data_IF_585833924502
#
_entry.id   IF_585833924502
#
_cell.length_a   1.000
_cell.length_b   1.000
_cell.length_c   1.000
_cell.angle_alpha   90.00
_cell.angle_beta   90.00
_cell.angle_gamma   90.00
#
_symmetry.space_group_name_H-M   'P 1'
#
loop_
_entity.id
_entity.type
_entity.pdbx_description
1 polymer ?
#
# COMPACT_ATOMS: atom_id res chain seq x y z
N UNK A 1 9.38 -16.73 -15.07
CA UNK A 1 7.90 -16.62 -14.17
C UNK A 1 7.86 -16.51 -13.19
N UNK A 2 6.98 -14.98 -13.00
CA UNK A 2 6.75 -14.68 -11.86
C UNK A 2 5.61 -15.28 -10.88
N UNK A 3 5.53 -16.03 -10.18
CA UNK A 3 4.43 -16.46 -9.05
C UNK A 3 3.85 -15.69 -8.24
N UNK A 4 2.53 -15.89 -9.07
CA UNK A 4 1.94 -14.88 -7.24
C UNK A 4 0.83 -15.81 -6.58
N UNK A 5 0.17 -15.10 -5.48
CA UNK A 5 -0.44 -15.71 -4.77
C UNK A 5 -1.33 -14.93 -3.86
N UNK A 6 -2.75 -15.14 -3.00
CA UNK A 6 -3.44 -14.27 -2.92
C UNK A 6 -4.33 -14.64 -2.04
N UNK A 7 -4.46 -13.92 -0.55
CA UNK A 7 -5.03 -14.37 0.47
C UNK A 7 -5.61 -12.82 1.35
N UNK A 8 -6.65 -13.01 2.24
CA UNK A 8 -6.65 -11.68 3.30
C UNK A 8 -5.41 -11.53 3.71
N UNK A 9 -4.90 -9.88 3.92
CA UNK A 9 -4.29 -9.43 4.83
C UNK A 9 -3.59 -10.07 6.02
N UNK A 10 -4.90 -10.43 6.69
CA UNK A 10 -4.61 -11.01 8.19
C UNK A 10 -4.28 -12.16 8.50
N UNK A 11 -4.63 -12.87 7.38
CA UNK A 11 -3.62 -14.40 7.10
C UNK A 11 -2.44 -14.44 6.56
N UNK A 12 -1.48 -13.45 5.98
CA UNK A 12 -0.26 -13.16 5.81
C UNK A 12 0.47 -13.55 7.07
N UNK A 13 -0.21 -13.55 8.35
CA UNK A 13 1.27 -14.36 9.70
C UNK A 13 1.13 -15.67 9.15
N UNK A 14 0.29 -16.40 8.84
CA UNK A 14 0.61 -17.74 8.37
C UNK A 14 1.83 -17.47 6.76
N UNK A 15 2.32 -16.76 6.73
CA UNK A 15 2.54 -16.99 5.46
C UNK A 15 4.38 -16.00 5.49
N UNK A 16 4.22 -15.10 6.51
CA UNK A 16 5.58 -14.79 6.82
C UNK A 16 6.76 -15.35 6.74
N UNK A 17 6.78 -16.64 7.47
CA UNK A 17 8.19 -17.58 6.88
C UNK A 17 8.53 -18.02 5.90
N UNK A 18 7.36 -18.50 4.70
CA UNK A 18 7.53 -18.38 3.35
C UNK A 18 8.23 -16.73 2.70
N UNK A 19 7.46 -16.17 3.06
CA UNK A 19 7.71 -14.76 2.55
C UNK A 19 9.03 -13.69 2.67
N UNK A 20 9.48 -14.34 4.24
CA UNK A 20 11.02 -14.04 4.72
C UNK A 20 12.19 -15.44 3.90
N UNK A 21 11.57 -16.24 3.52
CA UNK A 21 12.31 -17.40 2.76
C UNK A 21 12.80 -16.39 1.11
N UNK A 22 11.53 -16.12 0.57
CA UNK A 22 11.33 -15.75 -0.68
C UNK A 22 12.36 -13.89 -0.41
N UNK A 23 12.54 -13.49 0.46
CA UNK A 23 13.16 -12.52 0.45
C UNK A 23 14.57 -12.73 0.47
N UNK A 24 15.07 -13.89 1.61
CA UNK A 24 16.16 -14.06 1.59
C UNK A 24 16.61 -14.60 0.69
N UNK A 25 16.36 -15.21 -0.35
CA UNK A 25 16.17 -15.95 -1.85
C UNK A 25 16.61 -15.32 -2.97
N UNK A 26 16.00 -13.80 -2.34
CA UNK A 26 15.87 -13.26 -4.00
C UNK A 26 15.13 -13.60 -4.96
N UNK A 27 13.53 -14.09 -4.15
CA UNK A 27 12.91 -14.54 -5.17
C UNK A 27 11.53 -13.78 -5.61
N UNK A 28 11.68 -13.91 -6.97
CA UNK A 28 10.48 -12.26 -7.43
C UNK A 28 9.24 -12.95 -7.30
N UNK A 29 8.65 -13.07 -6.56
CA UNK A 29 7.21 -13.57 -6.16
C UNK A 29 6.38 -12.47 -5.65
N UNK A 30 5.13 -12.22 -6.28
CA UNK A 30 4.13 -11.36 -5.56
C UNK A 30 3.34 -11.97 -5.05
N UNK A 31 3.08 -10.96 -3.69
CA UNK A 31 1.91 -11.53 -2.37
C UNK A 31 1.08 -10.28 -2.70
N UNK A 32 -0.42 -10.80 -3.15
CA UNK A 32 -1.59 -10.14 -3.20
C UNK A 32 -2.51 -10.06 -1.87
N UNK A 33 -1.96 -9.14 -0.94
CA UNK A 33 -3.34 -9.18 0.19
C UNK A 33 -4.42 -8.09 0.04
N UNK A 34 -5.59 -8.88 0.75
CA UNK A 34 -6.75 -7.90 0.39
C UNK A 34 -7.34 -7.87 1.96
N UNK A 35 -8.14 -7.04 2.23
CA UNK A 35 -9.08 -6.55 3.26
C UNK A 35 -7.80 -6.21 4.34
N UNK A 36 -7.58 -4.78 3.79
CA UNK A 36 -6.17 -4.34 4.62
C UNK A 36 -5.74 -3.81 5.77
N UNK A 37 -7.19 -3.71 6.28
CA UNK A 37 -7.25 -2.36 7.55
C UNK A 37 -8.43 -2.72 8.65
N UNK A 38 -8.59 -2.43 9.29
CA UNK A 38 -9.74 -2.41 10.12
C UNK A 38 -11.01 -1.81 9.65
N UNK A 39 -11.12 -1.49 8.64
CA UNK A 39 -12.28 -0.74 8.06
C UNK A 39 -12.93 -2.01 6.94
N UNK A 40 -12.00 -3.05 7.28
CA UNK A 40 -12.96 -4.34 7.00
C UNK A 40 -14.51 -4.63 6.99
N UNK A 41 -14.12 -4.32 8.55
CA UNK A 41 -15.56 -3.77 8.94
C UNK A 41 -16.62 -5.68 10.05
N UNK A 42 -17.49 -5.97 8.93
CA UNK A 42 -18.34 -7.45 9.56
C UNK A 42 -17.90 -8.53 10.04
N UNK A 43 -16.68 -8.74 9.69
CA UNK A 43 -16.19 -9.99 9.55
C UNK A 43 -15.01 -10.13 11.17
N UNK A 44 -15.10 -9.19 11.52
CA UNK A 44 -14.82 -8.33 12.93
C UNK A 44 -13.23 -8.83 12.94
N UNK A 45 -12.70 -8.71 14.25
CA UNK A 45 -11.01 -8.90 14.76
C UNK A 45 -10.43 -9.64 14.38
N UNK A 46 -10.61 -11.03 14.25
CA UNK A 46 -9.94 -11.89 13.42
C UNK A 46 -9.28 -11.77 11.97
N UNK A 47 -9.99 -10.43 11.23
CA UNK A 47 -9.93 -10.50 10.39
C UNK A 47 -9.21 -9.07 9.62
N UNK A 48 -9.45 -8.23 10.64
CA UNK A 48 -9.01 -7.18 10.93
C UNK A 48 -7.24 -6.72 11.31
N UNK A 49 -6.32 -6.61 10.15
CA UNK A 49 -5.10 -6.92 10.74
C UNK A 49 -4.75 -5.12 11.12
N UNK A 50 -4.06 -5.11 11.98
CA UNK A 50 -3.85 -3.46 12.74
C UNK A 50 -1.95 -3.36 12.78
N UNK A 51 -1.38 -4.35 12.97
CA UNK A 51 0.29 -4.10 13.13
C UNK A 51 0.80 -5.08 11.69
N UNK A 52 0.02 -5.74 11.16
CA UNK A 52 0.39 -6.49 10.01
C UNK A 52 1.48 -5.81 8.64
N UNK A 53 1.39 -4.79 8.60
CA UNK A 53 1.46 -3.89 7.72
C UNK A 53 2.83 -3.26 8.03
N UNK A 54 3.08 -2.99 9.17
CA UNK A 54 4.36 -3.23 10.08
C UNK A 54 5.23 -3.57 10.03
N UNK A 55 4.49 -5.25 10.50
CA UNK A 55 5.23 -6.18 10.54
C UNK A 55 5.89 -7.00 9.03
N UNK A 56 5.14 -6.62 8.01
CA UNK A 56 5.53 -6.91 6.86
C UNK A 56 7.27 -5.93 6.29
N UNK A 57 6.81 -4.53 6.85
CA UNK A 57 8.00 -3.57 6.68
C UNK A 57 9.19 -4.04 7.04
N UNK A 58 9.26 -4.23 7.97
CA UNK A 58 10.61 -5.03 8.92
C UNK A 58 11.36 -6.17 8.12
N UNK A 59 10.94 -6.98 7.06
CA UNK A 59 11.62 -8.40 6.27
C UNK A 59 12.32 -7.14 5.10
N UNK A 60 13.92 -7.32 5.78
CA UNK A 60 14.55 -7.21 4.53
C UNK A 60 14.30 -7.60 3.13
N UNK A 61 14.58 -6.90 2.19
CA UNK A 61 14.73 -6.88 0.73
C UNK A 61 12.80 -7.68 0.14
N UNK A 62 11.96 -7.18 1.32
CA UNK A 62 10.50 -7.32 0.75
C UNK A 62 9.93 -5.97 0.37
N UNK A 63 9.48 -5.92 -0.77
CA UNK A 63 8.50 -4.66 -1.04
C UNK A 63 7.36 -4.66 -0.59
N UNK A 64 6.87 -3.32 0.03
CA UNK A 64 5.29 -3.75 1.03
C UNK A 64 5.07 -2.18 0.08
N UNK A 65 4.06 -2.48 -1.04
CA UNK A 65 3.38 -1.29 -1.62
C UNK A 65 1.59 -1.88 -1.38
N UNK A 66 1.01 -0.77 -0.48
CA UNK A 66 -0.18 -0.31 -0.48
C UNK A 66 -0.74 0.59 -0.75
N UNK A 67 -1.51 0.77 -2.44
CA UNK A 67 -1.90 1.68 -3.07
C UNK A 67 -3.33 2.55 -2.88
N UNK A 68 -3.52 3.60 -2.62
CA UNK A 68 -4.77 4.78 -2.63
C UNK A 68 -5.72 4.51 -3.36
N UNK A 69 -5.72 4.09 -4.37
CA UNK A 69 -6.44 4.59 -6.03
C UNK A 69 -6.61 2.97 -6.77
N UNK A 70 -6.88 3.22 -7.75
CA UNK A 70 -6.60 2.29 -9.13
C UNK A 70 -5.88 2.41 -9.85
N UNK A 71 -5.53 3.77 -9.91
CA UNK A 71 -3.89 4.11 -11.32
C UNK A 71 -2.58 3.84 -10.26
N UNK A 72 -2.60 3.75 -8.40
CA UNK A 72 -1.49 3.67 -7.88
C UNK A 72 -1.42 1.82 -7.78
N UNK A 73 -2.45 1.24 -8.13
CA UNK A 73 -2.86 -0.30 -8.16
C UNK A 73 -1.69 -0.52 -9.48
N UNK A 74 -2.35 0.65 -9.99
CA UNK A 74 -1.50 -0.18 -11.66
C UNK A 74 0.30 -0.33 -11.72
N UNK A 75 -0.07 1.02 -11.18
CA UNK A 75 1.94 1.54 -10.55
C UNK A 75 2.65 -0.08 -9.92
N UNK A 76 1.51 0.00 -8.64
CA UNK A 76 2.63 -0.94 -7.88
C UNK A 76 2.72 -2.04 -8.37
N UNK A 77 1.45 -2.57 -9.49
CA UNK A 77 1.63 -3.91 -10.24
C UNK A 77 3.09 -3.85 -11.35
N UNK A 78 3.08 -2.40 -12.16
CA UNK A 78 3.98 -2.68 -12.65
C UNK A 78 5.26 -2.83 -11.95
N UNK A 79 5.67 -1.94 -10.71
CA UNK A 79 6.74 -2.45 -10.19
C UNK A 79 7.29 -3.59 -9.66
N UNK A 80 6.15 -4.58 -9.10
CA UNK A 80 5.91 -5.38 -9.08
C UNK A 80 6.76 -6.20 -9.96
N UNK A 81 5.89 -6.54 -11.20
CA UNK A 81 6.55 -7.11 -12.30
C UNK A 81 7.66 -6.92 -12.63
N UNK A 82 8.33 -5.53 -12.87
CA UNK A 82 9.74 -5.45 -13.18
C UNK A 82 10.78 -5.76 -11.85
N UNK A 83 10.56 -5.85 -10.68
CA UNK A 83 11.45 -6.93 -9.92
C UNK A 83 11.80 -7.82 -9.56
N UNK A 84 13.03 -8.11 -10.05
CA UNK A 84 13.55 -9.33 -9.85
C UNK A 84 14.84 -9.85 -9.55
N UNK A 85 15.04 -9.27 -7.80
CA UNK A 85 15.64 -9.34 -7.06
C UNK A 85 15.22 -10.07 -5.89
N UNK A 86 13.99 -9.58 -5.75
CA UNK A 86 13.28 -10.15 -4.27
C UNK A 86 11.57 -10.06 -4.61
N UNK A 87 10.53 -10.31 -3.82
CA UNK A 87 9.45 -10.29 -3.42
C UNK A 87 9.03 -9.39 -3.45
N UNK A 88 7.58 -8.65 -3.83
CA UNK A 88 6.78 -7.77 -3.29
C UNK A 88 5.30 -7.96 -2.55
N UNK A 89 5.23 -7.40 -2.03
CA UNK A 89 3.36 -7.57 -1.29
C UNK A 89 2.71 -6.02 -1.78
N UNK A 90 1.87 -6.67 -2.33
CA UNK A 90 0.18 -5.56 -2.82
C UNK A 90 -0.31 -5.94 -2.07
N UNK A 91 -0.76 -4.80 -1.03
CA UNK A 91 -1.52 -4.68 -0.06
C UNK A 91 -2.96 -4.35 -0.28
N UNK A 92 -3.98 -4.31 -0.39
CA UNK A 92 -5.14 -3.80 -1.80
C UNK A 92 -6.38 -3.78 0.01
N UNK A 93 -7.59 -2.79 0.10
CA UNK A 93 -8.72 -2.57 0.56
C UNK A 93 -9.58 -3.24 0.16
N UNK A 94 -10.35 -3.42 1.10
CA UNK A 94 -12.21 -3.90 0.65
C UNK A 94 -12.82 -2.98 0.10
N UNK A 95 -12.80 -1.62 0.91
CA UNK A 95 -13.58 -1.07 1.17
C UNK A 95 -13.37 -0.12 -0.72
N UNK A 96 -14.19 0.44 -1.23
CA UNK A 96 -14.43 1.32 -2.62
C UNK A 96 -13.82 2.47 -1.37
N UNK A 97 -12.64 3.17 -2.64
CA UNK A 97 -11.98 4.28 -2.68
C UNK A 97 -12.22 5.15 -3.50
N UNK A 98 -11.90 6.39 -3.22
CA UNK A 98 -12.35 7.77 -4.33
C UNK A 98 -10.93 7.25 -5.23
N UNK A 99 -11.10 7.83 -6.78
CA UNK A 99 -9.93 8.07 -7.35
C UNK A 99 -9.74 9.92 -6.84
N UNK A 100 -8.51 9.07 -6.81
CA UNK A 100 -7.26 10.50 -6.76
C UNK A 100 -6.85 11.54 -7.78
N UNK A 101 -8.06 12.18 -8.07
CA UNK A 101 -7.92 13.14 -9.64
C UNK A 101 -7.32 14.32 -9.60
N UNK A 102 -6.68 14.51 -8.78
CA UNK A 102 -6.11 15.86 -8.28
C UNK A 102 -4.58 15.73 -8.82
N UNK A 103 -4.03 14.60 -9.00
CA UNK A 103 -3.07 14.13 -9.82
C UNK A 103 -3.02 13.45 -10.99
N UNK A 104 -2.36 13.91 -11.88
CA UNK A 104 -2.12 13.21 -13.27
C UNK A 104 -1.96 11.54 -13.29
N UNK A 105 -2.89 11.10 -13.96
CA UNK A 105 -2.54 9.54 -14.52
C UNK A 105 -1.27 9.10 -14.17
N UNK A 106 -0.56 9.46 -15.12
CA UNK A 106 1.26 9.29 -15.08
C UNK A 106 2.05 9.24 -13.37
N UNK A 107 1.86 10.37 -12.98
CA UNK A 107 2.22 10.90 -11.71
C UNK A 107 2.27 9.60 -10.83
N UNK A 108 0.98 9.51 -10.77
CA UNK A 108 -0.05 8.76 -9.29
C UNK A 108 0.85 6.74 -9.74
N UNK A 109 0.72 6.11 -10.87
CA UNK A 109 1.21 5.42 -11.11
C UNK A 109 3.01 5.26 -10.81
N UNK A 110 3.48 6.37 -11.45
CA UNK A 110 5.25 6.51 -11.32
C UNK A 110 5.28 6.31 -9.67
N UNK A 111 4.77 7.55 -9.00
CA UNK A 111 4.74 7.47 -7.81
C UNK A 111 4.84 6.57 -6.85
N UNK A 112 3.60 5.84 -7.27
CA UNK A 112 3.38 4.36 -6.58
C UNK A 112 4.22 3.42 -7.01
N UNK A 113 5.44 3.30 -7.62
CA UNK A 113 6.56 2.82 -8.73
C UNK A 113 7.76 2.95 -7.60
N UNK A 114 7.87 4.39 -7.27
CA UNK A 114 8.75 5.11 -6.55
C UNK A 114 8.83 4.96 -5.11
N UNK A 115 7.59 4.40 -4.51
CA UNK A 115 7.52 4.19 -3.04
C UNK A 115 6.82 5.39 -2.52
N UNK A 116 6.29 6.69 -3.29
CA UNK A 116 5.90 7.38 -2.53
C UNK A 116 5.78 9.17 -3.34
N UNK A 117 4.61 9.83 -3.76
CA UNK A 117 4.70 11.52 -3.94
C UNK A 117 4.18 12.28 -3.15
N UNK A 118 4.09 13.64 -3.88
CA UNK A 118 3.50 14.55 -3.31
C UNK A 118 1.88 14.72 -4.10
N UNK A 119 0.95 14.05 -2.97
CA UNK A 119 -0.24 14.15 -3.82
C UNK A 119 -0.68 15.86 -3.38
N UNK A 120 -0.53 16.56 -2.47
CA UNK A 120 -1.24 18.11 -2.49
C UNK A 120 0.13 18.40 -1.67
N UNK A 121 0.18 19.95 -2.24
CA UNK A 121 1.36 20.82 -1.82
C UNK A 121 0.98 21.84 -1.03
N UNK A 122 1.43 22.64 -0.30
CA UNK A 122 1.60 23.23 0.55
C UNK A 122 0.74 24.59 -0.01
N UNK A 123 0.15 25.54 0.30
CA UNK A 123 -0.50 26.74 0.08
C UNK A 123 0.53 28.07 0.55
N UNK A 124 1.31 28.04 1.36
CA UNK A 124 1.94 28.76 2.35
C UNK A 124 3.57 28.19 2.79
N UNK A 125 4.01 28.45 4.17
CA UNK A 125 4.55 28.44 4.83
C UNK A 125 4.36 26.59 5.00
N UNK A 126 5.65 25.85 4.71
CA UNK A 126 5.55 24.12 5.27
C UNK A 126 5.03 24.49 7.07
N UNK A 127 3.99 23.61 7.55
CA UNK A 127 4.20 23.98 8.59
C UNK A 127 4.37 21.66 8.98
N UNK A 128 3.39 21.44 8.45
CA UNK A 128 2.74 20.50 8.96
C UNK A 128 2.98 19.12 7.67
N UNK A 129 3.57 18.00 7.69
CA UNK A 129 3.38 17.02 6.43
C UNK A 129 2.56 15.99 7.12
N UNK A 130 1.69 15.56 6.17
CA UNK A 130 0.90 14.31 6.47
C UNK A 130 1.09 13.18 5.73
N UNK A 131 1.43 12.23 6.18
CA UNK A 131 1.70 10.97 5.11
C UNK A 131 1.18 10.03 5.49
N UNK A 132 0.15 9.14 4.56
CA UNK A 132 -0.61 7.95 4.15
C UNK A 132 -0.73 7.28 2.92
N UNK A 133 -1.29 5.99 3.41
CA UNK A 133 -1.34 4.97 2.43
C UNK A 133 -2.50 4.22 2.20
N UNK A 134 -2.59 3.84 1.29
CA UNK A 134 -4.03 3.26 0.79
C UNK A 134 -5.41 3.73 1.39
N UNK A 135 -6.38 3.27 2.06
CA UNK A 135 -7.75 4.02 1.96
C UNK A 135 -7.50 4.76 3.23
N UNK A 136 -6.33 4.98 4.21
CA UNK A 136 -6.28 5.87 4.47
C UNK A 136 -5.87 7.39 4.12
N UNK A 137 -5.71 7.65 2.80
CA UNK A 137 -5.30 8.93 2.02
C UNK A 137 -6.20 9.58 1.69
N UNK A 138 -7.85 9.11 1.94
CA UNK A 138 -9.05 9.92 1.79
C UNK A 138 -9.18 10.71 2.78
N UNK A 139 -8.71 9.85 4.12
CA UNK A 139 -9.21 10.44 5.32
C UNK A 139 -7.76 11.83 5.66
N UNK A 140 -6.77 11.38 4.91
CA UNK A 140 -5.19 12.60 4.94
C UNK A 140 -5.28 13.67 4.69
N UNK A 141 -6.60 13.58 3.32
CA UNK A 141 -6.68 14.53 2.61
C UNK A 141 -7.95 15.81 3.10
N UNK A 142 -8.90 14.81 3.83
CA UNK A 142 -10.29 15.06 4.57
C UNK A 142 -9.19 16.44 5.78
N UNK A 143 -8.61 15.85 6.36
CA UNK A 143 -7.50 15.88 7.42
C UNK A 143 -6.75 17.68 6.92
N UNK A 144 -6.30 17.38 5.74
CA UNK A 144 -5.41 18.58 5.13
C UNK A 144 -6.38 19.53 4.88
N UNK A 145 -7.99 19.44 4.37
CA UNK A 145 -8.42 20.67 4.21
C UNK A 145 -9.25 21.00 5.34
N UNK A 146 -9.27 20.36 6.28
CA UNK A 146 -9.96 20.84 8.24
C UNK A 146 -8.84 22.17 8.31
N UNK A 147 -7.43 21.56 7.90
CA UNK A 147 -6.35 22.73 9.04
C UNK A 147 -6.04 23.47 8.29
N UNK A 148 -6.36 23.44 6.57
CA UNK A 148 -6.58 24.50 5.93
C UNK A 148 -7.51 25.26 6.47
N UNK A 149 -8.64 25.06 6.49
CA UNK A 149 -9.64 25.94 6.90
C UNK A 149 -9.40 26.96 8.37
N UNK A 150 -8.34 27.09 9.05
CA UNK A 150 -8.03 27.99 10.35
C UNK A 150 -6.43 28.87 9.88
#
# INVERSE_FOLDING_TARGET
MIPFCSTYFAFSDFMKPAIRLAALAGIPAIFVFTHDSIFLGEDGPTHQPVETVSGLRVIPNLDVIRPADPEEVAGAWAAAMLRTDGPTALILTRQGVPNLSSVPIAERREGAALGGYVLRREQGALETIIMASGSEVEHALEAADRLGDR
#
